data_IF_858221785115
#
_entry.id   IF_858221785115
#
_cell.length_a   1.000
_cell.length_b   1.000
_cell.length_c   1.000
_cell.angle_alpha   90.00
_cell.angle_beta   90.00
_cell.angle_gamma   90.00
#
_symmetry.space_group_name_H-M   'P 1'
#
loop_
_entity.id
_entity.type
_entity.pdbx_description
1 polymer ?
#
# COMPACT_ATOMS: atom_id res chain seq x y z
N UNK A 1 19.50 -4.20 95.69
CA UNK A 1 19.98 -5.92 96.20
C UNK A 1 19.56 -6.65 94.91
N UNK A 2 21.14 -7.43 94.68
CA UNK A 2 21.46 -8.23 93.91
C UNK A 2 20.29 -9.42 93.12
N UNK A 3 21.02 -10.21 92.48
CA UNK A 3 21.89 -10.72 90.99
C UNK A 3 21.50 -10.69 90.31
N UNK A 4 22.25 -10.92 88.98
CA UNK A 4 22.46 -11.49 87.95
C UNK A 4 21.69 -12.19 86.86
N UNK A 5 21.62 -11.79 85.52
CA UNK A 5 21.98 -13.38 84.93
C UNK A 5 22.68 -13.00 83.52
N UNK A 6 23.95 -13.44 82.78
CA UNK A 6 24.57 -13.51 81.49
C UNK A 6 23.49 -14.60 80.79
N UNK A 7 23.24 -14.39 79.69
CA UNK A 7 23.73 -15.44 78.45
C UNK A 7 24.04 -14.96 77.15
N UNK A 8 25.07 -15.33 76.44
CA UNK A 8 25.00 -15.10 75.41
C UNK A 8 24.49 -16.01 74.44
N UNK A 9 24.14 -16.01 73.10
CA UNK A 9 24.40 -16.76 71.91
C UNK A 9 23.46 -16.78 70.41
N UNK A 10 24.55 -16.34 69.55
CA UNK A 10 24.41 -16.57 68.20
C UNK A 10 23.11 -16.40 67.67
N UNK A 11 23.16 -15.45 66.19
CA UNK A 11 23.17 -15.93 64.97
C UNK A 11 21.86 -16.32 64.18
N UNK A 12 21.39 -15.51 63.97
CA UNK A 12 20.86 -15.58 62.36
C UNK A 12 20.38 -14.27 60.81
N UNK A 13 21.27 -14.54 60.57
CA UNK A 13 21.23 -13.60 59.37
C UNK A 13 20.03 -14.14 58.52
N UNK A 14 19.18 -13.29 59.00
CA UNK A 14 17.69 -13.80 57.93
C UNK A 14 17.82 -12.11 57.31
N UNK A 15 18.15 -12.22 55.61
CA UNK A 15 18.31 -11.10 54.54
C UNK A 15 16.82 -11.62 54.03
N UNK A 16 15.90 -10.46 53.92
CA UNK A 16 14.89 -10.52 53.05
C UNK A 16 15.18 -9.86 51.72
N UNK A 17 15.68 -11.08 50.84
CA UNK A 17 15.43 -10.84 49.50
C UNK A 17 13.94 -10.49 49.27
N UNK A 18 13.84 -9.02 49.10
CA UNK A 18 12.86 -8.69 48.37
C UNK A 18 12.86 -9.08 46.84
N UNK A 19 12.46 -10.23 46.39
CA UNK A 19 12.80 -10.69 45.20
C UNK A 19 11.81 -9.81 44.11
N UNK A 20 12.52 -8.95 43.48
CA UNK A 20 11.42 -7.56 42.67
C UNK A 20 10.82 -8.58 41.32
N UNK A 21 9.61 -8.54 41.21
CA UNK A 21 9.33 -9.49 39.91
C UNK A 21 9.45 -8.52 38.68
N UNK A 22 10.76 -8.14 38.71
CA UNK A 22 10.81 -7.35 37.17
C UNK A 22 10.94 -8.42 35.87
N UNK A 23 9.68 -8.72 35.69
CA UNK A 23 9.44 -9.39 34.35
C UNK A 23 10.42 -8.42 33.15
N UNK A 24 11.46 -8.70 32.93
CA UNK A 24 12.35 -8.08 32.11
C UNK A 24 12.34 -9.54 31.14
N UNK A 25 10.88 -9.63 30.73
CA UNK A 25 11.01 -10.18 28.85
C UNK A 25 11.54 -9.01 28.28
N UNK A 26 12.05 -10.03 27.10
CA UNK A 26 12.67 -8.81 25.59
C UNK A 26 12.13 -7.88 25.55
N UNK A 27 12.17 -6.73 25.67
CA UNK A 27 11.86 -5.53 25.19
C UNK A 27 11.64 -5.73 23.78
N UNK A 28 10.62 -6.12 23.04
CA UNK A 28 10.51 -6.39 21.83
C UNK A 28 11.03 -4.77 21.54
N UNK A 29 12.12 -4.72 20.45
CA UNK A 29 12.57 -3.20 20.27
C UNK A 29 11.42 -3.20 18.96
N UNK A 30 10.71 -2.13 19.62
CA UNK A 30 9.64 -1.77 19.19
C UNK A 30 9.77 -1.42 17.34
N UNK A 31 9.84 -2.05 16.28
CA UNK A 31 10.53 -2.30 15.62
C UNK A 31 10.60 -0.73 14.69
N UNK A 32 11.15 0.19 15.19
CA UNK A 32 10.82 1.58 14.28
C UNK A 32 10.18 1.88 12.50
N UNK A 33 9.20 2.13 12.97
CA UNK A 33 8.55 2.07 11.68
C UNK A 33 9.25 2.71 10.13
N UNK A 34 9.58 2.45 9.47
CA UNK A 34 10.37 2.76 8.37
C UNK A 34 9.30 3.97 7.11
N UNK A 35 9.72 5.64 6.98
CA UNK A 35 8.64 5.77 5.78
C UNK A 35 8.49 5.18 4.89
N UNK A 36 7.24 5.74 4.27
CA UNK A 36 6.81 5.24 3.12
C UNK A 36 8.11 5.84 1.74
N UNK A 37 8.10 4.94 0.85
CA UNK A 37 9.52 5.58 -0.24
C UNK A 37 8.27 5.50 -1.38
N UNK A 38 8.57 7.03 -2.41
CA UNK A 38 8.54 7.14 -3.59
C UNK A 38 8.98 6.16 -4.13
N UNK A 39 9.04 5.02 -4.86
CA UNK A 39 9.69 4.28 -5.92
C UNK A 39 10.42 4.89 -7.22
N UNK A 40 8.46 5.42 -8.00
CA UNK A 40 9.06 5.57 -9.17
C UNK A 40 7.89 6.83 -9.05
N UNK A 41 8.01 7.85 -10.13
CA UNK A 41 6.87 9.04 -10.33
C UNK A 41 7.69 9.12 -12.29
N UNK A 42 6.28 9.84 -12.72
CA UNK A 42 6.42 10.68 -13.84
C UNK A 42 5.57 11.80 -13.92
N UNK A 43 6.01 13.08 -14.74
CA UNK A 43 4.85 13.71 -14.74
C UNK A 43 5.32 14.11 -16.54
N UNK A 44 4.21 14.93 -16.87
CA UNK A 44 3.95 15.60 -18.40
C UNK A 44 2.75 16.69 -17.89
N UNK A 45 3.33 17.85 -18.97
CA UNK A 45 3.01 18.63 -19.25
C UNK A 45 2.52 19.18 -20.61
N UNK A 46 1.12 19.25 -20.73
CA UNK A 46 0.61 19.12 -22.41
C UNK A 46 -0.04 20.53 -22.26
N UNK A 47 -0.09 21.23 -23.78
CA UNK A 47 -0.95 22.80 -23.96
C UNK A 47 -2.33 22.10 -24.03
N UNK A 48 -3.33 22.83 -23.36
CA UNK A 48 -4.34 22.60 -23.36
C UNK A 48 -4.93 23.97 -23.58
N UNK A 49 -6.58 24.24 -24.42
CA UNK A 49 -7.59 25.52 -24.48
C UNK A 49 -7.31 26.47 -23.57
N UNK A 50 -7.34 26.31 -22.25
CA UNK A 50 -6.97 27.06 -21.37
C UNK A 50 -5.58 27.20 -20.62
N UNK A 51 -4.50 26.73 -20.93
CA UNK A 51 -3.49 26.73 -20.56
C UNK A 51 -3.09 25.59 -20.53
N UNK A 52 -2.47 24.78 -19.36
CA UNK A 52 -1.95 23.82 -19.62
C UNK A 52 -2.19 22.59 -18.63
N UNK A 53 -1.90 21.67 -18.81
CA UNK A 53 -2.49 20.44 -17.73
C UNK A 53 -0.91 19.42 -17.67
N UNK A 54 -0.91 19.12 -16.24
CA UNK A 54 0.03 18.64 -15.91
C UNK A 54 -0.33 17.68 -15.15
N UNK A 55 -0.23 16.28 -15.95
CA UNK A 55 -0.33 15.33 -15.38
C UNK A 55 0.99 14.46 -14.91
N UNK A 56 0.57 13.12 -13.73
CA UNK A 56 1.60 12.88 -12.97
C UNK A 56 0.68 11.57 -12.69
N UNK A 57 1.93 10.90 -12.18
CA UNK A 57 2.15 9.31 -11.55
C UNK A 57 2.85 8.66 -11.12
N UNK A 58 2.46 8.33 -9.70
CA UNK A 58 3.97 7.44 -9.13
C UNK A 58 3.23 6.51 -8.46
N UNK A 59 4.40 5.44 -7.83
CA UNK A 59 4.36 4.76 -6.99
C UNK A 59 4.77 4.62 -5.26
N UNK A 60 3.91 4.60 -4.39
CA UNK A 60 4.42 4.49 -2.95
C UNK A 60 4.74 3.08 -2.24
N UNK A 61 5.73 3.03 -1.96
CA UNK A 61 5.89 1.89 -1.15
C UNK A 61 5.84 1.75 0.17
N UNK A 62 5.52 0.88 1.31
CA UNK A 62 5.42 0.52 2.22
C UNK A 62 6.25 -0.53 3.16
N UNK A 63 7.46 -0.73 3.32
CA UNK A 63 8.06 -1.78 3.60
C UNK A 63 7.86 -2.62 5.48
N UNK A 64 7.29 -1.91 5.67
CA UNK A 64 6.26 -2.51 6.96
C UNK A 64 5.29 -3.17 7.03
N UNK A 65 5.49 -4.55 7.15
CA UNK A 65 4.47 -5.67 7.22
C UNK A 65 3.34 -5.62 7.80
N UNK A 66 3.44 -5.09 8.40
CA UNK A 66 1.78 -4.77 10.04
C UNK A 66 1.44 -4.06 10.18
N UNK A 67 1.40 -2.97 9.37
CA UNK A 67 1.01 -1.43 9.86
C UNK A 67 0.69 -0.49 8.08
N UNK A 68 -0.62 -0.18 8.24
CA UNK A 68 -0.98 0.34 7.12
C UNK A 68 -0.66 2.17 7.29
N UNK A 69 -0.09 2.58 5.94
CA UNK A 69 0.27 3.86 5.69
C UNK A 69 -0.90 4.50 5.67
N UNK A 70 -1.36 5.51 6.19
CA UNK A 70 -3.06 6.10 6.43
C UNK A 70 -2.73 7.65 6.32
N UNK A 71 -3.56 8.43 5.57
CA UNK A 71 -4.20 9.70 5.44
C UNK A 71 -2.37 10.21 5.03
N UNK A 72 -2.00 9.73 4.13
CA UNK A 72 -1.02 9.90 2.92
C UNK A 72 -1.80 11.18 2.10
N UNK A 73 -0.53 12.22 1.69
CA UNK A 73 -1.18 13.84 0.73
C UNK A 73 0.28 13.73 -0.01
N UNK A 74 -0.12 13.42 -1.18
CA UNK A 74 0.93 13.76 -2.47
C UNK A 74 1.08 15.14 -2.23
N UNK A 75 1.98 15.78 -2.31
CA UNK A 75 1.92 17.59 -2.95
C UNK A 75 2.69 17.13 -4.10
N UNK A 76 1.96 17.94 -4.90
CA UNK A 76 2.74 18.13 -6.88
C UNK A 76 2.70 19.83 -6.66
N UNK A 77 4.09 20.37 -7.20
CA UNK A 77 4.25 21.99 -7.29
C UNK A 77 5.23 21.67 -8.67
N UNK A 78 4.31 22.62 -9.70
CA UNK A 78 4.96 22.87 -10.89
C UNK A 78 5.29 24.46 -11.03
N UNK A 79 6.57 24.25 -11.50
CA UNK A 79 7.34 25.98 -11.51
C UNK A 79 7.78 26.14 -13.00
N UNK A 80 7.48 27.50 -13.13
CA UNK A 80 8.18 28.06 -14.39
C UNK A 80 9.45 27.95 -14.29
N UNK A 81 10.57 28.90 -15.61
CA UNK A 81 11.66 28.63 -16.22
C UNK A 81 12.30 29.74 -14.85
N UNK A 82 11.48 30.88 -14.35
CA UNK A 82 12.13 31.18 -13.75
C UNK A 82 11.81 30.99 -11.93
N UNK A 83 11.21 29.50 -11.77
CA UNK A 83 11.36 29.08 -10.63
C UNK A 83 9.79 29.67 -9.57
N UNK A 84 9.19 30.10 -10.84
CA UNK A 84 7.64 30.79 -10.11
C UNK A 84 6.86 29.46 -9.92
N UNK A 85 6.39 29.23 -8.80
CA UNK A 85 4.99 28.12 -8.37
C UNK A 85 4.14 28.99 -9.36
N UNK A 86 3.23 28.08 -10.65
CA UNK A 86 2.32 28.26 -11.58
C UNK A 86 1.30 26.64 -11.38
N UNK A 87 1.19 26.39 -10.74
CA UNK A 87 0.61 25.62 -9.87
C UNK A 87 1.05 24.59 -8.77
N UNK A 88 0.29 24.07 -7.92
CA UNK A 88 0.25 22.94 -6.77
C UNK A 88 -1.50 22.24 -5.91
N UNK A 89 -1.16 21.25 -6.25
CA UNK A 89 -2.02 20.49 -5.86
C UNK A 89 -1.66 19.39 -4.56
N UNK A 90 -2.80 19.21 -3.45
CA UNK A 90 -2.24 18.63 -2.42
C UNK A 90 -3.62 17.39 -2.62
N UNK A 91 -2.93 16.15 -3.16
CA UNK A 91 -3.32 15.09 -3.23
C UNK A 91 -3.86 14.13 -2.14
N UNK A 92 -5.22 14.07 -1.74
CA UNK A 92 -5.24 13.11 -0.61
C UNK A 92 -5.31 11.45 -1.38
N UNK A 93 -4.77 10.89 -0.65
CA UNK A 93 -4.07 9.57 -1.39
C UNK A 93 -4.72 7.74 -0.22
N UNK A 94 -5.37 6.81 -0.78
CA UNK A 94 -5.73 5.45 -0.08
C UNK A 94 -4.66 5.38 0.59
N UNK A 95 -5.25 4.50 1.57
CA UNK A 95 -4.51 3.87 2.29
C UNK A 95 -2.89 3.11 1.73
N UNK A 96 -1.98 2.81 1.85
CA UNK A 96 -1.24 2.17 1.63
C UNK A 96 -0.84 0.78 2.34
N UNK A 97 -1.01 -0.52 1.65
CA UNK A 97 -1.23 -1.74 2.59
C UNK A 97 -0.02 -2.30 3.14
N UNK A 98 0.20 -3.28 4.46
CA UNK A 98 1.30 -3.47 4.52
C UNK A 98 2.11 -4.23 3.55
N UNK A 99 3.22 -3.98 3.65
CA UNK A 99 4.36 -4.50 2.84
C UNK A 99 4.22 -4.46 1.66
N UNK A 100 3.12 -3.44 1.16
CA UNK A 100 2.77 -3.39 -0.47
C UNK A 100 3.29 -2.40 -1.20
N UNK A 101 2.77 -1.53 -2.06
CA UNK A 101 2.33 -0.59 -2.96
C UNK A 101 1.09 0.29 -3.12
N UNK A 102 1.19 1.37 -3.51
CA UNK A 102 0.18 2.52 -4.05
C UNK A 102 0.76 3.22 -4.86
N UNK A 103 -0.08 2.56 -6.35
CA UNK A 103 0.07 3.52 -7.38
C UNK A 103 -0.74 4.77 -7.42
N UNK A 104 -0.56 6.08 -8.11
CA UNK A 104 -1.41 7.03 -8.00
C UNK A 104 -1.15 8.12 -8.88
N UNK A 105 -2.41 8.44 -9.44
CA UNK A 105 -2.56 9.76 -10.40
C UNK A 105 -3.29 10.91 -10.59
N UNK A 106 -2.93 11.67 -11.07
CA UNK A 106 -3.52 12.81 -11.14
C UNK A 106 -3.19 14.06 -12.10
N UNK A 107 -4.69 14.74 -12.40
CA UNK A 107 -4.30 15.90 -12.98
C UNK A 107 -4.08 17.43 -12.31
N UNK A 108 -3.86 18.41 -13.07
CA UNK A 108 -4.29 19.88 -12.46
C UNK A 108 -4.05 20.62 -13.52
N UNK A 109 -4.72 21.80 -13.54
CA UNK A 109 -4.41 22.90 -14.85
C UNK A 109 -3.61 23.78 -14.13
N UNK A 110 -2.25 24.69 -15.00
CA UNK A 110 -1.91 25.72 -15.32
C UNK A 110 -1.95 26.85 -15.82
N UNK A 111 -2.04 28.05 -15.81
CA UNK A 111 -1.99 29.24 -16.47
C UNK A 111 -1.12 29.36 -17.05
N UNK A 112 0.15 28.84 -16.71
CA UNK A 112 1.36 29.39 -17.44
C UNK A 112 2.24 27.54 -17.42
N UNK A 113 3.42 27.32 -18.30
CA UNK A 113 4.05 26.44 -18.67
C UNK A 113 4.97 25.89 -17.61
N UNK A 114 4.50 24.86 -16.39
CA UNK A 114 5.91 24.51 -16.01
C UNK A 114 7.15 23.94 -16.73
N UNK A 115 8.15 24.10 -16.06
CA UNK A 115 9.24 23.27 -17.10
C UNK A 115 10.01 22.00 -15.46
N UNK A 116 9.31 22.00 -14.95
CA UNK A 116 9.53 21.26 -13.41
C UNK A 116 8.28 21.14 -12.80
N UNK A 117 8.34 19.72 -12.38
CA UNK A 117 7.11 18.92 -12.17
C UNK A 117 7.97 18.57 -10.70
N UNK A 118 7.49 19.03 -9.60
CA UNK A 118 8.19 17.66 -8.15
C UNK A 118 6.86 17.19 -7.68
N UNK A 119 6.82 15.49 -6.94
CA UNK A 119 5.71 14.83 -6.35
C UNK A 119 6.63 14.60 -4.88
N UNK A 120 6.03 15.36 -4.17
CA UNK A 120 6.53 15.08 -2.53
C UNK A 120 5.24 14.16 -2.06
N UNK A 121 5.57 13.87 -0.64
CA UNK A 121 4.68 13.56 -0.01
C UNK A 121 4.82 13.79 1.63
N UNK A 122 3.14 13.66 2.44
CA UNK A 122 3.49 14.08 4.09
C UNK A 122 3.83 12.64 4.46
N UNK A 123 4.60 12.64 5.67
CA UNK A 123 4.12 11.05 6.15
C UNK A 123 2.95 10.53 6.61
N UNK A 124 3.03 9.13 6.60
CA UNK A 124 1.66 8.47 6.65
C UNK A 124 2.01 8.37 8.03
N UNK A 125 0.08 8.45 8.59
CA UNK A 125 -0.10 7.89 9.98
C UNK A 125 -0.15 6.44 9.83
N UNK A 126 0.52 5.48 10.52
CA UNK A 126 0.98 4.10 10.52
C UNK A 126 0.08 3.67 11.70
N UNK A 127 -1.24 3.24 11.41
CA UNK A 127 -1.52 1.82 12.19
C UNK A 127 -1.47 0.55 11.67
N UNK A 128 -1.80 -0.19 13.33
CA UNK A 128 -1.45 -1.53 13.05
C UNK A 128 -2.66 -2.30 11.97
N UNK A 129 -2.11 -3.21 11.37
CA UNK A 129 -3.56 -3.83 10.82
C UNK A 129 -4.19 -4.82 11.51
N UNK A 130 -5.21 -5.04 10.98
CA UNK A 130 -6.45 -6.04 12.46
C UNK A 130 -6.21 -7.53 11.32
N UNK A 131 -4.85 -7.84 10.60
CA UNK A 131 -5.16 -9.11 9.74
C UNK A 131 -3.57 -8.97 9.54
N UNK A 132 -2.77 -10.55 9.23
CA UNK A 132 -1.73 -10.40 8.49
C UNK A 132 -1.56 -10.04 6.73
N UNK A 133 -0.76 -9.85 6.71
CA UNK A 133 -0.03 -9.25 5.29
C UNK A 133 -0.83 -9.94 4.38
N UNK A 134 -0.55 -11.50 4.30
CA UNK A 134 -1.29 -11.82 2.90
C UNK A 134 -2.63 -12.29 3.18
N UNK A 135 -3.62 -11.61 4.09
CA UNK A 135 -4.94 -11.46 4.10
C UNK A 135 -5.74 -10.38 3.28
N UNK A 136 -4.71 -9.08 2.46
CA UNK A 136 -4.90 -8.63 1.76
C UNK A 136 -4.59 -8.43 0.43
N UNK A 137 -5.66 -9.39 -0.24
CA UNK A 137 -5.29 -10.00 -1.68
C UNK A 137 -5.28 -8.79 -2.78
N UNK A 138 -4.72 -8.55 -3.40
CA UNK A 138 -4.77 -8.10 -5.24
C UNK A 138 -6.20 -7.98 -5.46
N UNK A 139 -6.98 -7.36 -6.17
CA UNK A 139 -7.92 -7.40 -6.62
C UNK A 139 -7.53 -7.73 -8.23
N UNK A 140 -8.33 -9.14 -8.79
CA UNK A 140 -7.57 -9.74 -9.63
C UNK A 140 -7.99 -8.56 -11.22
N UNK A 141 -6.80 -8.48 -12.31
CA UNK A 141 -7.77 -7.65 -13.27
C UNK A 141 -7.27 -8.42 -14.62
N UNK A 142 -8.10 -8.59 -15.52
CA UNK A 142 -7.66 -9.37 -16.63
C UNK A 142 -8.59 -8.68 -17.90
N UNK A 143 -8.06 -9.38 -19.26
CA UNK A 143 -8.29 -8.97 -20.31
C UNK A 143 -8.38 -7.08 -20.49
N UNK A 144 -6.83 -6.49 -20.27
CA UNK A 144 -6.41 -5.52 -20.43
C UNK A 144 -6.11 -5.16 -21.92
N UNK A 145 -6.60 -3.72 -22.03
CA UNK A 145 -6.67 -3.59 -23.52
C UNK A 145 -6.07 -2.30 -23.24
N UNK A 146 -5.10 -1.88 -23.98
CA UNK A 146 -4.70 -0.36 -24.36
C UNK A 146 -4.39 0.04 -25.72
N UNK A 147 -5.22 0.94 -26.12
CA UNK A 147 -5.72 1.84 -27.11
C UNK A 147 -4.72 2.93 -27.58
N UNK A 148 -4.04 3.74 -28.35
CA UNK A 148 -3.20 4.70 -28.38
C UNK A 148 -4.44 5.30 -29.35
N UNK A 149 -4.63 6.81 -28.87
CA UNK A 149 -5.86 7.68 -29.72
C UNK A 149 -4.86 8.65 -30.45
N UNK A 150 -5.93 9.43 -31.50
CA UNK A 150 -5.26 9.88 -32.37
C UNK A 150 -4.67 11.57 -31.51
N UNK A 151 -4.89 11.76 -30.08
CA UNK A 151 -4.93 12.91 -29.28
C UNK A 151 -3.23 12.50 -28.69
N UNK A 152 -2.72 11.33 -28.87
CA UNK A 152 -1.57 10.99 -28.11
C UNK A 152 -2.24 10.35 -26.74
N UNK A 153 -3.24 10.08 -25.86
CA UNK A 153 -3.58 9.49 -25.12
C UNK A 153 -3.77 8.00 -25.28
N UNK A 154 -4.32 7.32 -24.67
CA UNK A 154 -4.52 5.93 -24.55
C UNK A 154 -5.94 5.84 -23.80
N UNK A 155 -6.51 4.96 -24.76
CA UNK A 155 -7.68 4.55 -24.18
C UNK A 155 -7.34 2.89 -22.97
N UNK A 156 -7.45 2.53 -21.69
CA UNK A 156 -7.42 1.58 -21.24
C UNK A 156 -8.42 0.94 -20.41
N UNK A 157 -8.89 -0.74 -21.03
CA UNK A 157 -9.70 -0.97 -20.52
C UNK A 157 -9.88 -2.83 -19.80
N UNK A 158 -10.35 -3.16 -19.56
CA UNK A 158 -10.23 -4.55 -18.76
C UNK A 158 -11.03 -4.81 -18.10
N UNK A 159 -11.07 -5.83 -16.94
CA UNK A 159 -12.05 -6.38 -16.37
C UNK A 159 -11.42 -6.17 -14.63
N UNK A 160 -12.23 -5.81 -13.29
CA UNK A 160 -11.53 -6.28 -12.28
C UNK A 160 -12.44 -7.42 -11.80
N UNK A 161 -12.29 -8.33 -10.69
CA UNK A 161 -12.53 -9.03 -10.01
C UNK A 161 -12.20 -8.87 -8.83
N UNK A 162 -13.42 -9.40 -7.90
CA UNK A 162 -13.20 -9.35 -6.22
C UNK A 162 -12.58 -10.95 -5.48
N UNK A 163 -11.56 -10.29 -4.95
CA UNK A 163 -11.04 -11.76 -4.24
C UNK A 163 -11.22 -12.13 -2.78
N UNK A 164 -12.68 -11.62 -2.90
CA UNK A 164 -13.12 -11.29 -1.21
C UNK A 164 -14.56 -11.77 -1.32
N UNK A 165 -15.18 -12.85 -0.48
CA UNK A 165 -16.95 -12.88 -0.37
C UNK A 165 -17.74 -11.63 -0.49
N UNK A 166 -17.00 -10.93 0.60
CA UNK A 166 -18.14 -9.41 0.48
C UNK A 166 -17.63 -8.66 -0.70
N UNK A 167 -18.95 -7.97 -1.00
CA UNK A 167 -18.71 -7.25 -2.44
C UNK A 167 -17.96 -5.56 -1.68
N UNK A 168 -16.91 -5.23 -2.69
CA UNK A 168 -15.87 -4.15 -3.00
C UNK A 168 -17.70 -2.97 -3.11
N UNK A 169 -17.04 -2.29 -2.59
CA UNK A 169 -18.26 -0.68 -2.49
C UNK A 169 -17.63 -0.26 -3.68
N UNK A 170 -16.90 0.51 -3.82
CA UNK A 170 -16.01 0.97 -4.52
C UNK A 170 -14.12 0.63 -4.76
N UNK A 171 -13.81 0.45 -5.99
CA UNK A 171 -12.40 0.30 -6.07
C UNK A 171 -11.98 1.75 -6.43
N UNK A 172 -10.56 1.58 -6.26
CA UNK A 172 -10.12 3.04 -7.68
C UNK A 172 -9.25 2.17 -8.43
N UNK A 173 -9.27 2.08 -9.62
CA UNK A 173 -8.61 1.35 -10.63
C UNK A 173 -7.31 2.01 -11.58
N UNK A 174 -6.01 2.04 -11.52
CA UNK A 174 -4.99 2.65 -11.52
C UNK A 174 -4.28 1.97 -12.89
N UNK A 175 -3.71 2.96 -14.21
CA UNK A 175 -3.46 2.06 -15.37
C UNK A 175 -1.89 3.23 -15.04
N UNK A 176 -0.85 2.34 -15.33
CA UNK A 176 0.48 3.05 -15.25
C UNK A 176 1.00 2.43 -16.38
N UNK A 177 1.06 3.11 -17.49
CA UNK A 177 1.91 2.81 -18.80
C UNK A 177 3.29 3.09 -18.53
N UNK A 178 4.00 2.22 -19.37
CA UNK A 178 5.55 2.04 -18.89
C UNK A 178 5.77 1.91 -20.49
N UNK A 179 7.30 2.19 -20.84
CA UNK A 179 8.17 1.82 -21.18
C UNK A 179 8.83 0.61 -21.62
N UNK A 180 9.60 -0.13 -23.26
CA UNK A 180 10.07 -1.47 -23.43
C UNK A 180 11.37 -1.41 -22.25
N UNK A 181 11.77 -0.50 -21.22
CA UNK A 181 12.38 -0.66 -20.10
C UNK A 181 11.84 -0.67 -18.90
N UNK A 182 10.49 -0.50 -18.64
CA UNK A 182 9.66 -0.71 -17.80
C UNK A 182 9.40 0.60 -16.76
N UNK A 183 10.26 1.40 -17.18
CA UNK A 183 10.42 3.00 -16.59
C UNK A 183 8.92 3.28 -16.81
N UNK A 184 7.69 4.49 -15.81
CA UNK A 184 7.18 4.70 -15.90
C UNK A 184 7.14 6.38 -16.43
N UNK A 185 6.09 5.93 -17.49
CA UNK A 185 5.63 7.25 -18.64
C UNK A 185 4.81 7.91 -17.62
N UNK A 186 3.44 7.72 -17.46
CA UNK A 186 2.42 8.16 -16.57
C UNK A 186 1.49 7.25 -16.37
N UNK A 187 0.02 7.68 -16.12
CA UNK A 187 -0.79 6.92 -15.82
C UNK A 187 -2.18 7.74 -15.78
N UNK A 188 -3.42 6.79 -15.64
CA UNK A 188 -4.97 7.66 -15.13
C UNK A 188 -5.43 6.87 -14.38
N UNK A 189 -6.64 7.05 -13.60
CA UNK A 189 -7.50 6.42 -12.63
C UNK A 189 -8.81 6.43 -12.90
N UNK A 190 -9.42 5.43 -12.87
CA UNK A 190 -10.63 4.93 -12.68
C UNK A 190 -11.60 4.35 -11.62
N UNK A 191 -13.00 4.59 -11.27
CA UNK A 191 -13.70 4.11 -10.38
C UNK A 191 -14.39 2.77 -10.78
N UNK A 192 -14.79 1.69 -9.94
CA UNK A 192 -15.65 0.95 -10.17
C UNK A 192 -16.39 0.46 -8.84
N UNK A 193 -18.13 0.41 -9.03
CA UNK A 193 -18.34 -0.17 -7.66
C UNK A 193 -19.05 -1.15 -7.62
N UNK A 194 -19.44 -1.48 -6.64
CA UNK A 194 -20.39 -2.80 -6.39
C UNK A 194 -19.82 -3.96 -7.18
N UNK A 195 -18.15 -3.99 -6.75
CA UNK A 195 -17.52 -5.06 -7.55
C UNK A 195 -17.43 -6.64 -6.76
N UNK A 196 -18.52 -7.41 -6.99
CA UNK A 196 -19.09 -8.59 -6.77
C UNK A 196 -18.13 -9.74 -7.35
N UNK A 197 -18.19 -10.47 -6.53
CA UNK A 197 -17.56 -12.20 -6.72
C UNK A 197 -17.67 -12.77 -7.91
N UNK A 198 -16.90 -13.09 -8.75
CA UNK A 198 -17.27 -13.76 -10.16
C UNK A 198 -18.11 -13.14 -11.18
N UNK A 199 -18.30 -11.98 -10.84
CA UNK A 199 -19.23 -11.17 -11.69
C UNK A 199 -18.22 -10.04 -12.14
N UNK A 200 -17.17 -9.77 -12.75
CA UNK A 200 -15.93 -8.85 -12.58
C UNK A 200 -16.83 -8.08 -13.35
N UNK A 201 -16.96 -6.55 -13.29
CA UNK A 201 -17.27 -5.20 -13.76
C UNK A 201 -16.27 -4.88 -14.62
N UNK A 202 -16.62 -4.34 -15.89
CA UNK A 202 -15.70 -3.53 -16.84
C UNK A 202 -15.21 -2.58 -16.66
N UNK A 203 -14.02 -1.92 -16.69
CA UNK A 203 -13.18 -0.30 -15.95
C UNK A 203 -13.08 0.19 -17.55
N UNK A 204 -13.08 1.39 -18.10
CA UNK A 204 -12.93 2.16 -18.79
C UNK A 204 -11.95 3.63 -18.01
N UNK A 205 -10.44 3.65 -18.88
CA UNK A 205 -9.82 4.93 -18.39
C UNK A 205 -9.44 5.26 -19.48
N UNK A 206 -8.74 6.74 -19.53
CA UNK A 206 -8.33 7.53 -20.33
C UNK A 206 -6.81 7.82 -20.04
N UNK A 207 -5.73 7.43 -20.19
CA UNK A 207 -4.50 8.03 -19.22
C UNK A 207 -4.20 9.09 -20.73
N UNK A 208 -3.71 10.56 -20.39
CA UNK A 208 -4.04 11.72 -20.85
C UNK A 208 -2.46 11.30 -21.99
N UNK A 209 -2.51 12.36 -22.71
CA UNK A 209 -1.34 12.74 -23.45
C UNK A 209 0.30 12.63 -22.85
N UNK A 210 0.89 11.71 -23.67
CA UNK A 210 2.36 11.54 -23.16
C UNK A 210 3.12 12.43 -23.65
N UNK A 211 4.77 12.76 -23.32
CA UNK A 211 5.77 13.58 -23.91
C UNK A 211 5.59 12.46 -25.44
N UNK A 212 6.35 13.52 -26.02
CA UNK A 212 6.29 13.37 -27.35
C UNK A 212 7.65 12.69 -27.81
N UNK A 213 7.21 11.16 -28.68
CA UNK A 213 8.63 10.06 -28.95
C UNK A 213 8.63 9.08 -27.37
N UNK A 214 7.72 9.51 -26.94
CA UNK A 214 7.45 8.33 -25.47
C UNK A 214 6.73 6.70 -26.39
N UNK A 215 6.89 5.91 -26.16
CA UNK A 215 6.58 4.61 -26.81
C UNK A 215 5.96 4.07 -25.57
N UNK A 216 4.90 3.32 -25.71
CA UNK A 216 4.07 2.65 -24.15
C UNK A 216 4.34 0.78 -25.03
N UNK A 217 5.05 0.34 -24.15
CA UNK A 217 5.41 -1.39 -24.45
C UNK A 217 4.52 -1.80 -23.59
N UNK A 218 4.07 -1.45 -22.78
CA UNK A 218 3.79 -2.09 -21.24
C UNK A 218 2.77 -1.16 -20.06
N UNK A 219 1.17 -1.82 -20.07
CA UNK A 219 0.44 -1.44 -19.43
C UNK A 219 0.54 -1.98 -18.07
N UNK A 220 0.63 -1.59 -16.72
CA UNK A 220 0.51 -2.02 -15.51
C UNK A 220 -0.89 -1.48 -14.77
N UNK A 221 -1.85 -2.35 -14.69
CA UNK A 221 -2.86 -1.67 -14.15
C UNK A 221 -3.18 -2.93 -12.31
N UNK A 222 -3.45 -1.53 -12.10
CA UNK A 222 -3.90 -2.81 -10.41
C UNK A 222 -5.35 -1.93 -10.13
N UNK A 223 -6.07 -2.66 -8.75
CA UNK A 223 -6.83 -2.10 -8.57
C UNK A 223 -6.98 -2.49 -6.88
N UNK A 224 -8.03 -1.40 -5.83
CA UNK A 224 -7.55 -1.55 -4.83
C UNK A 224 -8.76 -0.63 -3.82
N UNK A 225 -8.51 -0.31 -2.84
CA UNK A 225 -10.30 0.09 -2.27
C UNK A 225 -10.16 1.24 -1.89
N UNK A 226 -10.94 2.27 -2.84
CA UNK A 226 -10.62 3.53 -2.09
C UNK A 226 -10.91 4.11 -0.65
N UNK A 227 -10.22 5.30 -0.50
CA UNK A 227 -9.91 5.54 1.25
C UNK A 227 -8.98 5.85 1.95
N UNK A 228 -8.63 6.72 2.40
CA UNK A 228 -7.49 7.16 3.43
C UNK A 228 -6.94 6.51 4.87
N UNK A 229 -8.19 5.47 4.79
CA UNK A 229 -7.70 4.74 5.68
C UNK A 229 -7.83 2.88 4.86
N UNK A 230 -6.91 2.22 6.07
CA UNK A 230 -7.50 0.77 5.12
C UNK A 230 -8.11 -0.34 5.86
N UNK A 231 -9.32 0.55 6.98
CA UNK A 231 -10.88 -0.07 7.22
C UNK A 231 -11.24 -0.36 5.58
N UNK A 232 -11.46 0.12 4.62
CA UNK A 232 -12.31 -0.50 3.80
C UNK A 232 -11.87 -2.20 3.53
N UNK A 233 -10.44 -2.10 3.94
CA UNK A 233 -9.61 -3.32 3.19
C UNK A 233 -9.89 -4.65 4.17
N UNK A 234 -9.40 -4.31 5.24
CA UNK A 234 -9.83 -4.87 6.44
C UNK A 234 -10.84 -5.46 6.92
N UNK A 235 -12.06 -4.67 6.11
CA UNK A 235 -13.68 -5.19 6.14
C UNK A 235 -13.69 -6.41 5.38
N UNK A 236 -13.13 -6.34 3.80
CA UNK A 236 -13.27 -7.18 2.99
C UNK A 236 -12.64 -8.49 3.70
N UNK A 237 -11.60 -7.90 4.00
CA UNK A 237 -10.32 -9.57 4.59
C UNK A 237 -10.99 -10.24 5.26
N UNK A 238 -11.92 -9.45 6.49
CA UNK A 238 -12.66 -10.34 7.47
C UNK A 238 -13.84 -10.42 7.18
N UNK A 239 -13.93 -10.44 6.20
CA UNK A 239 -15.54 -10.79 5.67
C UNK A 239 -15.14 -12.24 4.84
N UNK A 240 -13.58 -12.60 4.61
CA UNK A 240 -12.91 -13.70 4.19
C UNK A 240 -13.03 -13.76 2.46
N UNK A 241 -11.39 -14.42 1.83
CA UNK A 241 -11.67 -14.76 0.50
C UNK A 241 -12.25 -15.68 -0.04
N UNK A 242 -12.51 -15.85 -1.55
CA UNK A 242 -12.83 -16.68 -2.37
C UNK A 242 -12.04 -17.75 -2.59
N UNK A 243 -12.47 -18.96 -2.21
CA UNK A 243 -11.37 -19.71 -2.38
C UNK A 243 -10.58 -20.18 -4.01
N UNK A 244 -9.44 -19.74 -4.48
CA UNK A 244 -8.82 -19.58 -5.98
C UNK A 244 -9.43 -21.07 -6.28
N UNK A 245 -8.72 -21.93 -5.94
CA UNK A 245 -9.00 -23.76 -5.86
C UNK A 245 -10.34 -24.32 -5.17
N UNK A 246 -11.55 -24.14 -6.24
CA UNK A 246 -12.32 -25.05 -5.77
C UNK A 246 -12.60 -26.30 -6.34
N UNK A 247 -12.02 -26.54 -7.69
CA UNK A 247 -11.45 -27.92 -8.03
C UNK A 247 -10.45 -28.84 -7.02
N UNK A 248 -11.29 -29.94 -6.96
CA UNK A 248 -10.74 -30.84 -5.49
C UNK A 248 -9.33 -31.29 -6.58
N UNK A 249 -8.34 -31.59 -5.66
CA UNK A 249 -7.24 -31.60 -5.81
C UNK A 249 -7.19 -33.32 -6.57
N UNK A 250 -7.42 -33.77 -7.82
CA UNK A 250 -6.64 -35.02 -8.72
C UNK A 250 -5.49 -35.61 -8.27
N UNK A 251 -4.61 -35.00 -7.44
CA UNK A 251 -3.68 -35.41 -7.00
C UNK A 251 -3.84 -36.66 -5.91
N UNK A 252 -3.63 -38.09 -5.52
CA UNK A 252 -3.49 -38.63 -4.58
C UNK A 252 -3.07 -37.78 -3.35
N UNK A 253 -3.61 -37.73 -1.82
CA UNK A 253 -3.20 -37.73 -0.62
C UNK A 253 -1.70 -38.24 -0.98
N UNK A 254 -0.69 -37.17 0.00
CA UNK A 254 0.89 -37.90 0.08
C UNK A 254 0.53 -38.76 1.09
N UNK A 255 1.14 -39.99 0.12
CA UNK A 255 1.24 -41.53 1.17
C UNK A 255 1.66 -41.36 2.20
N UNK A 256 3.01 -40.36 2.95
CA UNK A 256 3.21 -39.90 4.24
C UNK A 256 2.64 -38.32 4.41
N UNK A 257 1.74 -38.08 5.34
CA UNK A 257 2.00 -37.21 6.05
C UNK A 257 3.11 -36.38 6.75
N UNK A 258 4.15 -35.64 6.49
CA UNK A 258 5.39 -35.09 6.76
C UNK A 258 4.94 -34.36 8.01
N UNK A 259 3.96 -34.67 8.91
CA UNK A 259 4.08 -33.86 10.10
C UNK A 259 3.93 -32.52 9.84
N UNK A 260 2.64 -31.86 10.90
CA UNK A 260 3.18 -30.30 11.30
C UNK A 260 4.50 -30.54 11.94
N UNK A 261 5.91 -30.52 11.62
CA UNK A 261 6.75 -29.84 12.55
C UNK A 261 6.31 -28.60 13.46
N UNK A 262 5.74 -29.53 14.51
CA UNK A 262 5.83 -27.73 15.73
C UNK A 262 7.06 -27.27 16.18
N UNK A 263 7.16 -26.12 15.90
CA UNK A 263 8.22 -25.51 16.32
C UNK A 263 8.22 -25.47 17.80
N UNK A 264 8.99 -26.27 18.15
CA UNK A 264 9.57 -26.76 19.32
C UNK A 264 10.32 -25.63 19.50
N UNK A 265 9.85 -24.56 20.44
CA UNK A 265 10.34 -23.25 21.03
C UNK A 265 11.67 -23.34 21.62
N UNK A 266 12.64 -23.35 21.10
CA UNK A 266 13.99 -23.02 22.06
C UNK A 266 13.41 -23.18 23.95
N UNK A 267 13.42 -23.89 24.45
CA UNK A 267 13.83 -23.46 25.68
C UNK A 267 15.30 -23.35 25.82
N UNK A 268 16.09 -22.40 26.81
CA UNK A 268 17.57 -21.41 26.61
C UNK A 268 18.35 -22.72 27.43
#
# INVERSE_FOLDING_TARGET
MIPRSLTVSLLALGAICLTGCSQDGPSQQQQQLKPLTLKEQASNVVKSADGYAVNWAGVLANVNPWHFGEHVVATIVGRDAAGKEVVRMDQPLDAVPPGGSLAFTGEARAGQKPVKVTIDYRPAQWRPAARIASAFRSFPVSRVQTLPQKDGSYLVTGYVGNPYRLPASSLVVNALLRDKTGKLLGGGSTFVDDVKAGSPPRFILTVPELPKGSSVARTEVNARTWGSTGRPFEDLALGGAVPMHTIKPTTPPFQTDRGSQAFSGREQ
#
